data_IF_741054128628
#
_entry.id   IF_741054128628
#
_cell.length_a   1.000
_cell.length_b   1.000
_cell.length_c   1.000
_cell.angle_alpha   90.00
_cell.angle_beta   90.00
_cell.angle_gamma   90.00
#
_symmetry.space_group_name_H-M   'P 1'
#
loop_
_entity.id
_entity.type
_entity.pdbx_description
1 polymer ?
#
# COMPACT_ATOMS: atom_id res chain seq x y z
N UNK A 1 3.09 -19.61 18.97
CA UNK A 1 2.36 -18.72 18.79
C UNK A 1 2.61 -17.61 17.17
N UNK A 2 1.77 -18.56 16.41
CA UNK A 2 2.50 -17.66 15.28
C UNK A 2 1.38 -16.61 14.69
N UNK A 3 1.90 -15.61 14.83
CA UNK A 3 1.47 -14.45 14.53
C UNK A 3 2.78 -13.64 13.63
N UNK A 4 2.41 -14.03 12.46
CA UNK A 4 3.51 -12.97 11.54
C UNK A 4 5.03 -12.99 11.53
N UNK A 5 5.35 -14.01 11.12
CA UNK A 5 7.26 -13.77 11.04
C UNK A 5 7.78 -13.00 10.27
N UNK A 6 7.01 -11.35 10.07
CA UNK A 6 7.12 -10.42 8.34
C UNK A 6 7.71 -9.57 9.67
N UNK A 7 9.07 -9.05 9.77
CA UNK A 7 9.04 -7.60 10.54
C UNK A 7 8.38 -5.92 10.25
N UNK A 8 8.11 -5.46 11.37
CA UNK A 8 7.96 -4.15 10.98
C UNK A 8 8.26 -3.68 9.77
N UNK A 9 9.73 -4.00 9.79
CA UNK A 9 10.27 -2.74 8.89
C UNK A 9 10.38 -3.45 7.31
N UNK A 10 9.95 -4.88 6.93
CA UNK A 10 9.44 -5.68 6.16
C UNK A 10 8.25 -4.93 5.64
N UNK A 11 7.20 -4.78 6.31
CA UNK A 11 5.54 -4.49 5.93
C UNK A 11 5.78 -2.75 5.72
N UNK A 12 6.85 -2.19 6.32
CA UNK A 12 7.22 -0.49 6.16
C UNK A 12 7.61 -0.57 4.35
N UNK A 13 8.51 -1.23 4.04
CA UNK A 13 9.05 -1.74 2.96
C UNK A 13 8.47 -1.92 2.32
N UNK A 14 7.33 -2.96 1.97
CA UNK A 14 6.19 -3.32 0.74
C UNK A 14 5.47 -2.09 1.20
N UNK A 15 4.58 -1.70 1.68
CA UNK A 15 3.87 -0.13 2.00
C UNK A 15 4.57 0.80 0.93
N UNK A 16 6.22 0.71 1.12
CA UNK A 16 6.66 2.07 0.35
C UNK A 16 6.60 1.68 -1.25
N UNK A 17 6.93 0.27 -1.13
CA UNK A 17 6.96 0.02 -2.39
C UNK A 17 5.43 0.27 -3.28
N UNK A 18 4.41 -0.17 -2.62
CA UNK A 18 2.85 0.34 -2.97
C UNK A 18 2.97 1.48 -3.49
N UNK A 19 3.07 2.36 -2.79
CA UNK A 19 2.78 3.76 -2.95
C UNK A 19 4.06 3.80 -4.06
N UNK A 20 5.36 3.53 -4.43
CA UNK A 20 5.93 3.65 -5.64
C UNK A 20 5.43 3.29 -6.98
N UNK A 21 5.11 1.84 -6.63
CA UNK A 21 4.27 1.28 -8.24
C UNK A 21 2.89 2.30 -8.36
N UNK A 22 2.46 2.99 -7.46
CA UNK A 22 1.22 3.47 -7.48
C UNK A 22 1.56 4.92 -8.34
N UNK A 23 2.34 5.68 -7.66
CA UNK A 23 3.08 6.74 -8.42
C UNK A 23 3.76 6.50 -10.07
N UNK A 24 4.50 5.47 -9.90
CA UNK A 24 4.70 4.92 -11.37
C UNK A 24 3.75 4.44 -11.85
N UNK A 25 2.55 4.11 -11.69
CA UNK A 25 1.14 4.06 -12.67
C UNK A 25 0.44 5.08 -12.88
N UNK A 26 0.76 6.29 -12.21
CA UNK A 26 0.23 7.02 -12.53
C UNK A 26 1.04 8.15 -13.28
N UNK A 27 2.21 8.52 -13.41
CA UNK A 27 2.94 9.00 -14.14
C UNK A 27 3.44 8.82 -15.23
N UNK A 28 3.40 7.36 -15.46
CA UNK A 28 3.33 6.83 -16.81
C UNK A 28 2.42 6.54 -17.83
N UNK A 29 0.97 7.75 -17.27
CA UNK A 29 -0.52 7.29 -17.95
C UNK A 29 -0.27 8.47 -18.61
N UNK A 30 0.76 7.82 -19.95
CA UNK A 30 0.81 8.96 -21.05
C UNK A 30 -1.12 8.82 -21.93
N UNK A 31 -1.56 10.11 -22.13
CA UNK A 31 -2.73 10.47 -22.81
C UNK A 31 -2.29 10.09 -24.17
N UNK A 32 -3.03 9.56 -25.05
CA UNK A 32 -3.09 9.28 -26.34
C UNK A 32 -3.19 10.58 -27.06
N UNK A 33 -2.44 10.48 -28.16
CA UNK A 33 -2.86 11.77 -29.24
C UNK A 33 -4.15 11.42 -29.78
N UNK A 34 -4.99 12.49 -29.90
CA UNK A 34 -6.63 12.32 -30.22
C UNK A 34 -6.71 12.03 -31.96
N UNK A 35 -5.85 11.80 -32.36
CA UNK A 35 -5.78 11.61 -34.38
C UNK A 35 -6.45 10.52 -34.69
N UNK A 36 -6.19 9.55 -33.35
CA UNK A 36 -6.22 8.00 -33.86
C UNK A 36 -7.98 7.67 -34.41
N UNK A 37 -8.62 8.70 -34.19
CA UNK A 37 -10.02 8.00 -34.07
C UNK A 37 -10.83 7.76 -35.63
N UNK A 38 -10.22 8.20 -36.45
CA UNK A 38 -11.06 7.53 -38.02
C UNK A 38 -10.46 6.88 -39.13
N UNK A 39 -9.53 5.76 -38.66
CA UNK A 39 -9.77 4.84 -39.37
C UNK A 39 -10.70 4.22 -40.53
N UNK A 40 -11.03 3.43 -41.25
CA UNK A 40 -11.68 2.81 -42.33
C UNK A 40 -12.68 1.84 -41.63
N UNK A 41 -11.83 0.99 -41.21
CA UNK A 41 -12.36 0.13 -40.77
C UNK A 41 -12.97 -0.01 -39.34
N UNK A 42 -13.52 1.57 -38.60
CA UNK A 42 -14.67 1.68 -37.18
C UNK A 42 -13.52 1.45 -36.03
N UNK A 43 -12.80 -0.30 -36.01
CA UNK A 43 -11.24 -0.29 -35.31
C UNK A 43 -11.17 0.83 -33.56
N UNK A 44 -10.58 1.66 -34.26
CA UNK A 44 -10.52 2.92 -33.40
C UNK A 44 -11.29 3.49 -31.98
N UNK A 45 -12.11 3.37 -32.52
CA UNK A 45 -12.98 3.34 -31.39
C UNK A 45 -12.98 2.36 -29.85
N UNK A 46 -12.95 1.16 -30.61
CA UNK A 46 -12.55 0.26 -29.86
C UNK A 46 -11.50 0.21 -28.90
N UNK A 47 -10.22 0.64 -29.61
CA UNK A 47 -8.75 0.56 -29.27
C UNK A 47 -8.77 2.50 -28.36
N UNK A 48 -9.79 2.96 -28.27
CA UNK A 48 -10.29 4.29 -27.96
C UNK A 48 -10.92 3.88 -26.06
N UNK A 49 -12.06 2.86 -26.27
CA UNK A 49 -12.72 2.14 -24.96
C UNK A 49 -11.66 1.38 -24.28
N UNK A 50 -11.19 0.22 -25.25
CA UNK A 50 -10.28 -0.34 -24.05
C UNK A 50 -9.10 0.47 -23.25
N UNK A 51 -8.40 1.59 -24.15
CA UNK A 51 -7.42 2.40 -23.82
C UNK A 51 -7.71 3.33 -22.55
N UNK A 52 -8.90 4.08 -22.59
CA UNK A 52 -9.89 4.82 -21.55
C UNK A 52 -9.77 3.73 -20.25
N UNK A 53 -11.02 2.48 -20.10
CA UNK A 53 -11.13 1.33 -19.57
C UNK A 53 -9.42 1.21 -18.64
N UNK A 54 -7.99 1.36 -19.94
CA UNK A 54 -6.71 0.86 -19.13
C UNK A 54 -6.67 1.92 -17.89
N UNK A 55 -6.40 3.35 -18.34
CA UNK A 55 -6.35 4.03 -17.56
C UNK A 55 -7.34 4.50 -16.66
N UNK A 56 -8.23 4.04 -16.42
CA UNK A 56 -9.43 4.07 -15.29
C UNK A 56 -8.59 3.22 -13.91
N UNK A 57 -8.75 1.42 -14.86
CA UNK A 57 -7.93 0.98 -13.75
C UNK A 57 -6.77 0.91 -13.62
N UNK A 58 -5.34 1.24 -14.17
CA UNK A 58 -4.17 2.19 -13.16
C UNK A 58 -4.53 3.30 -12.41
N UNK A 59 -5.36 4.34 -12.68
CA UNK A 59 -5.75 5.23 -11.55
C UNK A 59 -6.72 4.13 -10.29
N UNK A 60 -7.27 3.32 -10.19
CA UNK A 60 -8.19 2.64 -9.66
C UNK A 60 -6.56 1.82 -8.64
N UNK A 61 -6.10 1.31 -9.40
CA UNK A 61 -4.64 0.49 -8.99
C UNK A 61 -4.01 1.36 -7.84
N UNK A 62 -3.61 2.29 -8.32
CA UNK A 62 -2.41 3.35 -8.08
C UNK A 62 -3.40 3.79 -6.29
N UNK A 63 -4.66 4.29 -6.65
CA UNK A 63 -5.31 4.58 -5.14
C UNK A 63 -5.72 3.15 -4.09
N UNK A 64 -5.89 2.28 -4.61
CA UNK A 64 -5.93 0.97 -3.87
C UNK A 64 -4.22 0.86 -3.04
N UNK A 65 -3.50 1.09 -3.70
CA UNK A 65 -2.19 0.95 -3.81
C UNK A 65 -2.07 2.13 -2.38
N UNK A 66 -2.55 3.23 -2.27
CA UNK A 66 -2.67 4.31 -1.41
C UNK A 66 -3.07 3.72 0.09
N UNK A 67 -4.12 3.29 -0.26
CA UNK A 67 -5.10 2.74 0.59
C UNK A 67 -4.91 1.48 1.48
N UNK A 68 -4.04 0.54 0.79
CA UNK A 68 -3.23 -0.40 1.53
C UNK A 68 -2.22 -0.22 2.14
N UNK A 69 -1.45 1.01 1.32
CA UNK A 69 -0.08 1.65 2.53
C UNK A 69 -0.93 2.33 3.91
N UNK A 70 -1.95 3.36 3.84
CA UNK A 70 -2.54 3.66 5.30
C UNK A 70 -2.83 2.24 5.68
N UNK A 71 -3.89 1.47 6.06
CA UNK A 71 -4.01 0.41 6.39
C UNK A 71 -2.24 -0.28 7.20
N UNK A 72 -1.59 -0.49 6.05
CA UNK A 72 0.03 -1.07 6.65
C UNK A 72 0.79 -0.41 7.69
N UNK A 73 0.39 0.99 7.28
CA UNK A 73 1.05 1.98 8.70
C UNK A 73 -0.31 2.19 9.66
N UNK A 74 -1.05 2.14 10.00
CA UNK A 74 -2.12 2.07 11.06
C UNK A 74 -1.78 0.82 11.75
N UNK A 75 -1.52 -0.72 11.02
CA UNK A 75 -1.44 -1.61 11.58
C UNK A 75 0.16 -1.20 12.33
N UNK A 76 0.75 -1.35 11.39
CA UNK A 76 2.38 -1.00 11.89
C UNK A 76 2.41 -0.12 13.76
N UNK A 77 1.74 0.62 13.97
CA UNK A 77 1.02 1.92 14.77
C UNK A 77 0.47 1.48 15.96
N UNK A 78 -0.71 0.23 15.85
CA UNK A 78 -1.13 -0.84 16.71
C UNK A 78 -0.07 -1.47 17.19
N UNK A 79 0.51 -2.52 15.94
CA UNK A 79 1.85 -3.21 17.02
C UNK A 79 2.43 -2.56 17.91
N UNK A 80 3.38 -1.40 17.18
CA UNK A 80 4.37 -0.57 18.11
C UNK A 80 3.54 -0.28 19.53
N UNK A 81 2.52 0.25 19.36
CA UNK A 81 1.36 0.64 20.80
C UNK A 81 1.48 -0.60 21.89
N UNK A 82 1.38 -1.61 20.95
CA UNK A 82 1.07 -2.96 21.83
C UNK A 82 2.86 -3.37 22.46
N UNK A 83 3.48 -3.20 21.71
CA UNK A 83 4.78 -3.64 22.39
C UNK A 83 5.14 -3.00 23.73
N UNK A 84 4.83 -1.78 22.95
CA UNK A 84 5.09 -0.45 24.78
C UNK A 84 4.38 -0.81 25.72
N UNK A 85 2.89 -1.34 25.56
CA UNK A 85 2.33 -1.95 26.59
C UNK A 85 3.11 -2.75 27.42
N UNK A 86 3.30 -4.41 26.14
CA UNK A 86 4.14 -5.33 26.70
C UNK A 86 5.53 -4.96 27.67
N UNK A 87 6.30 -4.13 26.71
CA UNK A 87 7.35 -3.80 27.88
C UNK A 87 7.08 -3.22 28.91
N UNK A 88 6.32 -1.69 28.99
CA UNK A 88 5.70 -1.37 30.56
C UNK A 88 5.19 -2.52 31.45
N UNK A 89 4.37 -3.60 31.09
CA UNK A 89 3.85 -4.41 32.43
C UNK A 89 5.34 -5.54 32.43
N UNK A 90 6.09 -5.63 31.51
CA UNK A 90 7.51 -6.34 31.94
C UNK A 90 7.78 -6.17 32.87
N UNK A 91 8.16 -4.32 32.60
CA UNK A 91 9.37 -3.55 33.59
C UNK A 91 8.88 -3.72 35.32
N UNK A 92 7.41 -3.46 35.07
CA UNK A 92 6.66 -3.42 36.17
C UNK A 92 6.45 -4.52 37.14
N UNK A 93 6.29 -5.57 36.45
CA UNK A 93 6.35 -7.45 36.86
C UNK A 93 7.84 -7.57 37.31
N UNK A 94 9.01 -7.03 36.65
CA UNK A 94 10.35 -7.41 37.22
C UNK A 94 10.94 -6.21 38.40
N UNK A 95 10.02 -5.33 37.98
CA UNK A 95 10.07 -4.28 39.52
C UNK A 95 9.28 -4.85 40.75
N UNK A 96 8.14 -5.36 40.55
CA UNK A 96 7.61 -6.16 41.71
C UNK A 96 8.25 -7.39 42.34
N UNK A 97 8.78 -8.26 41.44
CA UNK A 97 9.86 -9.12 42.03
C UNK A 97 11.36 -9.07 42.31
N UNK A 98 11.46 -7.80 42.35
CA UNK A 98 13.06 -7.51 42.56
C UNK A 98 12.96 -7.10 43.95
N UNK A 99 12.15 -6.30 44.35
CA UNK A 99 12.02 -5.83 46.28
C UNK A 99 11.47 -6.73 47.48
N UNK A 100 11.17 -8.00 46.63
CA UNK A 100 11.05 -9.58 47.04
C UNK A 100 12.25 -10.22 47.92
N UNK A 101 13.32 -9.40 48.13
CA UNK A 101 14.52 -10.01 48.39
C UNK A 101 15.31 -9.36 49.52
#
# INVERSE_FOLDING_TARGET
>A
MVLLNIGLNDLTEAGNKLVYGGNLMVQNNVPRPQDLATGVTGIGGEITRFLLALQVARAALADAAKTTHGEIRELCGELTSLDKEFAGVLATGFALRGDEK
#
